data_IF_049662369581
#
_entry.id   IF_049662369581
#
_cell.length_a   1.000
_cell.length_b   1.000
_cell.length_c   1.000
_cell.angle_alpha   90.00
_cell.angle_beta   90.00
_cell.angle_gamma   90.00
#
_symmetry.space_group_name_H-M   'P 1'
#
loop_
_entity.id
_entity.type
_entity.pdbx_description
1 polymer ?
#
# COMPACT_ATOMS: atom_id res chain seq x y z
N UNK A 1 -16.24 -9.48 22.05
CA UNK A 1 -15.36 -8.04 22.46
C UNK A 1 -14.98 -7.07 20.94
N UNK A 2 -15.59 -6.47 20.44
CA UNK A 2 -15.62 -5.83 18.98
C UNK A 2 -14.00 -5.43 19.20
N UNK A 3 -12.69 -5.93 18.51
CA UNK A 3 -11.67 -5.24 18.01
C UNK A 3 -12.10 -4.96 17.16
N UNK A 4 -12.13 -3.56 17.07
CA UNK A 4 -12.68 -2.10 15.98
C UNK A 4 -11.11 -2.48 15.39
N UNK A 5 -11.30 -3.17 14.44
CA UNK A 5 -10.39 -2.94 13.20
C UNK A 5 -9.91 -1.34 12.89
N UNK A 6 -8.91 -0.77 12.68
CA UNK A 6 -8.74 0.80 12.50
C UNK A 6 -8.40 0.40 11.15
N UNK A 7 -10.13 0.96 10.37
CA UNK A 7 -9.85 0.52 8.76
C UNK A 7 -9.57 2.45 8.33
N UNK A 8 -8.65 2.50 7.76
CA UNK A 8 -8.00 3.84 7.19
C UNK A 8 -7.76 3.38 5.57
N UNK A 9 -9.07 3.37 4.75
CA UNK A 9 -9.33 3.52 3.51
C UNK A 9 -8.43 4.19 2.83
N UNK A 10 -8.37 4.98 1.66
CA UNK A 10 -7.70 6.43 0.62
C UNK A 10 -8.97 7.05 0.86
N UNK A 11 -8.69 8.48 0.32
CA UNK A 11 -10.37 9.45 0.13
C UNK A 11 -10.67 9.19 -1.23
N UNK A 12 -12.15 9.08 -0.85
CA UNK A 12 -13.27 8.33 -1.44
C UNK A 12 -13.65 9.78 -2.30
N UNK A 13 -14.52 8.91 -3.32
CA UNK A 13 -15.36 10.23 -4.46
C UNK A 13 -14.20 10.29 -5.72
N UNK A 14 -14.41 11.35 -6.45
CA UNK A 14 -14.07 11.64 -7.73
C UNK A 14 -13.98 12.86 -8.12
N UNK A 15 -13.63 13.67 -6.38
CA UNK A 15 -13.30 15.18 -6.50
C UNK A 15 -11.94 15.37 -6.84
N UNK A 16 -11.56 17.06 -6.85
CA UNK A 16 -9.94 16.99 -6.86
C UNK A 16 -8.90 16.65 -5.59
N UNK A 17 -9.59 16.01 -4.31
CA UNK A 17 -8.76 15.63 -3.40
C UNK A 17 -8.80 13.87 -2.95
N UNK A 18 -9.90 13.35 -3.95
CA UNK A 18 -9.92 12.17 -3.60
C UNK A 18 -8.42 11.22 -4.36
N UNK A 19 -8.45 10.08 -4.11
CA UNK A 19 -7.23 9.17 -4.35
C UNK A 19 -7.14 8.68 -5.63
N UNK A 20 -8.30 9.11 -6.62
CA UNK A 20 -8.60 8.87 -8.18
C UNK A 20 -7.10 9.95 -8.68
N UNK A 21 -7.16 10.76 -8.59
CA UNK A 21 -7.03 12.30 -8.78
C UNK A 21 -5.07 12.30 -8.07
N UNK A 22 -5.19 11.81 -7.02
CA UNK A 22 -3.96 12.48 -6.21
C UNK A 22 -2.57 10.69 -5.71
N UNK A 23 -3.06 9.92 -7.18
CA UNK A 23 -2.44 8.75 -6.74
C UNK A 23 -1.45 8.47 -7.69
N UNK A 24 -0.71 9.37 -8.55
CA UNK A 24 0.48 9.44 -9.57
C UNK A 24 1.47 9.06 -9.00
N UNK A 25 1.76 9.36 -7.83
CA UNK A 25 3.03 9.10 -7.69
C UNK A 25 3.31 7.43 -6.95
N UNK A 26 2.20 6.75 -6.67
CA UNK A 26 1.94 5.20 -6.96
C UNK A 26 2.07 4.61 -8.19
N UNK A 27 1.39 5.18 -9.22
CA UNK A 27 1.19 5.26 -10.49
C UNK A 27 2.59 4.82 -11.00
N UNK A 28 3.19 5.90 -11.26
CA UNK A 28 4.41 6.13 -11.90
C UNK A 28 5.40 4.66 -11.69
N UNK A 29 5.27 4.66 -9.96
CA UNK A 29 6.53 3.66 -9.40
C UNK A 29 6.24 1.81 -9.66
N UNK A 30 4.43 2.15 -9.79
CA UNK A 30 3.79 0.36 -10.65
C UNK A 30 4.68 0.59 -12.25
N UNK A 31 4.22 1.86 -12.73
CA UNK A 31 4.42 1.73 -14.16
C UNK A 31 5.74 1.10 -14.14
N UNK A 32 6.84 2.26 -13.60
CA UNK A 32 7.88 1.51 -13.67
C UNK A 32 8.86 -0.02 -13.33
N UNK A 33 7.88 -1.07 -12.65
CA UNK A 33 7.43 -1.88 -12.55
C UNK A 33 7.13 -3.23 -13.55
N UNK A 34 6.60 -2.10 -14.24
CA UNK A 34 5.72 -3.52 -15.32
C UNK A 34 6.03 -4.13 -16.29
N UNK A 35 7.52 -3.71 -16.85
CA UNK A 35 8.40 -4.70 -17.42
C UNK A 35 8.69 -6.50 -16.57
N UNK A 36 9.19 -5.46 -15.31
CA UNK A 36 9.68 -6.82 -14.25
C UNK A 36 8.51 -7.44 -14.04
N UNK A 37 7.72 -6.94 -13.81
CA UNK A 37 6.43 -7.66 -13.88
C UNK A 37 5.72 -9.02 -15.00
N UNK A 38 5.90 -8.23 -16.18
CA UNK A 38 6.08 -9.24 -17.12
C UNK A 38 6.71 -10.27 -17.38
N UNK A 39 7.98 -9.66 -17.08
CA UNK A 39 8.98 -10.82 -17.73
C UNK A 39 9.06 -12.36 -16.15
N UNK A 40 8.86 -11.58 -14.77
CA UNK A 40 8.40 -12.93 -14.17
C UNK A 40 7.11 -13.66 -14.09
N UNK A 41 6.21 -13.07 -14.53
CA UNK A 41 4.89 -13.82 -15.08
C UNK A 41 5.30 -14.75 -15.72
N UNK A 42 6.06 -14.15 -16.99
CA UNK A 42 6.56 -15.32 -17.99
C UNK A 42 7.52 -16.45 -17.94
N UNK A 43 8.65 -15.93 -17.36
CA UNK A 43 9.90 -16.98 -16.22
C UNK A 43 9.56 -17.94 -15.44
N UNK A 44 8.43 -17.10 -14.36
CA UNK A 44 8.14 -18.26 -13.22
C UNK A 44 6.96 -18.48 -12.62
N UNK A 45 5.89 -18.12 -13.61
CA UNK A 45 4.86 -18.74 -13.15
C UNK A 45 4.82 -20.51 -13.79
N UNK A 46 4.60 -21.11 -12.44
CA UNK A 46 4.66 -22.32 -13.02
C UNK A 46 3.17 -23.24 -12.75
N UNK A 47 2.66 -22.79 -13.47
CA UNK A 47 1.30 -23.10 -14.09
C UNK A 47 1.24 -24.03 -15.41
N UNK A 48 0.31 -24.76 -15.84
CA UNK A 48 -0.09 -25.97 -17.27
C UNK A 48 -1.22 -24.56 -17.33
N UNK A 49 -1.34 -23.81 -18.71
CA UNK A 49 -2.39 -22.80 -18.35
C UNK A 49 -3.29 -24.00 -20.23
N UNK A 50 -2.79 -24.89 -19.49
CA UNK A 50 -3.31 -26.03 -20.98
C UNK A 50 -4.73 -27.40 -20.10
N UNK A 51 -5.96 -26.61 -19.32
CA UNK A 51 -7.24 -28.57 -19.73
C UNK A 51 -8.24 -27.36 -19.35
N UNK A 52 -9.10 -27.45 -20.18
CA UNK A 52 -11.00 -27.59 -19.91
C UNK A 52 -11.37 -26.52 -18.70
N UNK A 53 -11.45 -25.82 -19.01
CA UNK A 53 -12.71 -24.57 -18.22
C UNK A 53 -11.77 -23.95 -17.21
N UNK A 54 -10.42 -23.52 -17.07
CA UNK A 54 -9.79 -22.46 -16.02
C UNK A 54 -9.81 -21.18 -16.36
N UNK A 55 -10.93 -20.61 -15.34
CA UNK A 55 -10.65 -19.08 -15.18
C UNK A 55 -9.71 -19.22 -14.45
N UNK A 56 -9.16 -17.99 -14.97
CA UNK A 56 -7.95 -17.50 -14.48
C UNK A 56 -7.86 -16.65 -13.34
N UNK A 57 -7.57 -16.62 -11.61
CA UNK A 57 -8.09 -15.75 -10.66
C UNK A 57 -6.69 -15.08 -10.37
N UNK A 58 -6.95 -13.68 -10.41
CA UNK A 58 -6.38 -12.65 -9.88
C UNK A 58 -6.78 -11.74 -8.61
N UNK A 59 -6.06 -11.57 -7.58
CA UNK A 59 -6.51 -10.75 -6.13
C UNK A 59 -5.46 -9.41 -6.34
N UNK A 60 -6.07 -8.00 -6.56
CA UNK A 60 -5.11 -6.95 -6.09
C UNK A 60 -5.57 -6.66 -4.49
N UNK A 61 -4.88 -7.13 -3.32
CA UNK A 61 -4.95 -6.63 -2.09
C UNK A 61 -4.21 -5.12 -1.59
N UNK A 62 -5.29 -4.47 -1.35
CA UNK A 62 -5.42 -2.78 -1.07
C UNK A 62 -5.58 -2.34 -2.73
N UNK A 63 -6.85 -2.60 -3.27
CA UNK A 63 -7.08 -1.73 -4.32
C UNK A 63 -7.45 -0.40 -5.07
N UNK A 64 -7.53 0.34 -3.73
CA UNK A 64 -8.51 1.11 -3.30
C UNK A 64 -9.72 1.77 -4.38
N UNK A 65 -9.93 2.99 -4.98
CA UNK A 65 -10.34 3.22 -5.67
C UNK A 65 -10.13 3.29 -7.14
N UNK A 66 -8.99 2.98 -7.67
CA UNK A 66 -8.76 3.10 -8.73
C UNK A 66 -7.95 4.26 -9.28
N UNK A 67 -6.98 4.88 -10.32
CA UNK A 67 -7.36 3.99 -11.85
C UNK A 67 -6.23 2.98 -11.52
N UNK A 68 -5.07 2.86 -10.81
CA UNK A 68 -4.02 2.26 -10.61
C UNK A 68 -4.25 0.63 -10.96
N UNK A 69 -4.97 -0.04 -9.83
CA UNK A 69 -5.36 -1.46 -9.76
C UNK A 69 -5.53 -1.96 -10.93
N UNK A 70 -6.26 -0.89 -11.56
CA UNK A 70 -7.30 -1.48 -13.28
C UNK A 70 -5.65 -1.16 -14.49
N UNK A 71 -4.86 -0.86 -13.81
CA UNK A 71 -3.11 -0.85 -15.18
C UNK A 71 -3.05 -2.05 -14.77
N UNK A 72 -2.21 -2.30 -13.29
CA UNK A 72 -2.15 -3.81 -12.63
C UNK A 72 -2.44 -4.72 -13.54
N UNK A 73 -3.69 -5.16 -13.14
CA UNK A 73 -4.56 -5.79 -13.51
C UNK A 73 -4.50 -6.58 -14.94
N UNK A 74 -5.07 -5.14 -15.73
CA UNK A 74 -4.91 -5.70 -16.95
C UNK A 74 -3.16 -5.74 -17.70
N UNK A 75 -2.51 -5.45 -17.06
CA UNK A 75 -0.87 -5.69 -17.16
C UNK A 75 -0.94 -7.11 -16.96
N UNK A 76 -1.30 -7.55 -15.99
CA UNK A 76 -1.06 -8.98 -15.97
C UNK A 76 -2.00 -9.81 -16.62
N UNK A 77 -3.34 -9.31 -16.82
CA UNK A 77 -3.91 -10.37 -17.97
C UNK A 77 -3.09 -10.21 -19.32
N UNK A 78 -2.72 -9.22 -19.60
CA UNK A 78 -2.04 -9.17 -20.87
C UNK A 78 -0.56 -10.09 -21.14
N UNK A 79 -0.08 -9.99 -20.28
CA UNK A 79 1.24 -10.76 -20.11
C UNK A 79 0.90 -12.60 -20.27
N UNK A 80 -0.07 -12.77 -19.14
CA UNK A 80 -0.56 -14.15 -19.19
C UNK A 80 -1.67 -14.67 -20.57
N UNK A 81 -2.21 -13.72 -21.19
CA UNK A 81 -3.03 -13.93 -22.40
C UNK A 81 -1.48 -14.21 -23.39
N UNK A 82 -0.67 -13.52 -23.48
CA UNK A 82 0.50 -13.60 -24.17
C UNK A 82 1.19 -14.77 -24.06
N UNK A 83 1.42 -15.29 -22.69
CA UNK A 83 2.10 -16.45 -22.38
C UNK A 83 1.06 -17.59 -22.95
N UNK A 84 -0.04 -18.11 -23.43
CA UNK A 84 -0.90 -18.51 -22.99
C UNK A 84 -1.55 -18.87 -24.62
N UNK A 85 -0.75 -18.05 -25.30
CA UNK A 85 -1.12 -17.85 -27.19
C UNK A 85 -0.05 -18.41 -27.65
N UNK A 86 1.15 -18.22 -26.85
CA UNK A 86 2.80 -18.95 -27.10
C UNK A 86 2.83 -20.53 -27.06
N UNK A 87 1.84 -21.04 -25.65
CA UNK A 87 2.19 -22.55 -25.71
C UNK A 87 0.92 -22.91 -26.04
N UNK A 88 0.13 -22.92 -26.48
CA UNK A 88 -1.36 -23.76 -27.26
C UNK A 88 -1.21 -23.26 -28.32
N UNK A 89 -0.83 -22.97 -29.23
CA UNK A 89 -0.40 -22.71 -30.62
C UNK A 89 -2.03 -22.10 -31.52
N UNK A 90 -2.44 -21.18 -31.85
CA UNK A 90 -3.69 -20.65 -32.38
C UNK A 90 -5.01 -21.61 -32.70
N UNK A 91 -4.82 -22.83 -32.03
CA UNK A 91 -5.81 -23.90 -32.66
C UNK A 91 -6.41 -24.07 -31.34
N UNK A 92 -6.61 -23.62 -30.04
CA UNK A 92 -7.10 -23.84 -28.63
C UNK A 92 -7.78 -22.85 -28.91
N UNK A 93 -9.53 -24.29 -28.71
CA UNK A 93 -10.72 -23.69 -29.06
C UNK A 93 -11.46 -22.67 -27.97
N UNK A 94 -11.19 -22.84 -27.14
CA UNK A 94 -11.81 -22.42 -25.90
C UNK A 94 -10.63 -21.32 -25.32
N UNK A 95 -11.00 -19.84 -25.24
CA UNK A 95 -10.33 -18.82 -24.72
C UNK A 95 -10.62 -18.99 -22.89
N UNK A 96 -9.16 -18.54 -22.59
CA UNK A 96 -8.85 -18.42 -21.18
C UNK A 96 -9.58 -17.30 -20.60
N UNK A 97 -10.59 -17.44 -19.40
CA UNK A 97 -11.40 -16.63 -19.04
C UNK A 97 -10.93 -15.94 -17.61
N UNK A 98 -11.18 -14.80 -17.23
CA UNK A 98 -10.33 -14.42 -16.22
C UNK A 98 -11.28 -13.73 -14.65
N UNK A 99 -10.80 -13.99 -14.12
CA UNK A 99 -11.68 -13.47 -13.03
C UNK A 99 -10.98 -12.49 -11.68
N UNK A 100 -11.25 -11.06 -11.65
CA UNK A 100 -10.21 -10.16 -10.55
C UNK A 100 -10.93 -10.01 -9.31
N UNK A 101 -10.34 -10.11 -8.48
CA UNK A 101 -10.95 -9.79 -7.06
C UNK A 101 -9.84 -8.78 -6.79
N UNK A 102 -10.68 -7.60 -6.39
CA UNK A 102 -10.00 -6.21 -5.83
C UNK A 102 -10.62 -6.44 -4.54
N UNK A 103 -9.58 -6.50 -3.85
CA UNK A 103 -9.67 -6.60 -1.86
C UNK A 103 -9.02 -5.35 -1.37
N UNK A 104 -10.17 -4.58 -0.78
CA UNK A 104 -9.59 -3.29 0.02
C UNK A 104 -10.37 -3.79 1.41
N UNK A 105 -10.55 -2.76 2.71
CA UNK A 105 -10.94 -2.55 3.55
C UNK A 105 -12.71 -2.66 3.21
N UNK A 106 -13.54 -2.78 4.36
CA UNK A 106 -14.80 -2.89 4.22
C UNK A 106 -15.53 -1.59 4.36
N UNK A 107 -14.83 -0.15 4.50
CA UNK A 107 -15.08 1.10 4.55
C UNK A 107 -14.47 1.42 3.17
N UNK A 108 -13.70 0.84 2.58
CA UNK A 108 -12.97 1.34 0.91
C UNK A 108 -14.43 1.65 0.13
N UNK A 109 -14.53 3.10 -0.61
CA UNK A 109 -15.56 3.06 -2.08
C UNK A 109 -15.54 2.18 -3.01
N UNK A 110 -16.05 1.07 -3.16
CA UNK A 110 -16.18 0.23 -3.87
C UNK A 110 -17.34 1.00 -4.78
N UNK A 111 -17.49 1.20 -4.49
CA UNK A 111 -18.98 2.29 -5.73
C UNK A 111 -18.03 3.50 -6.35
N UNK A 112 -16.92 3.86 -6.12
CA UNK A 112 -16.52 4.66 -7.27
C UNK A 112 -15.32 3.47 -7.72
N UNK A 113 -14.97 2.46 -7.35
CA UNK A 113 -14.27 1.31 -7.81
C UNK A 113 -14.97 1.21 -9.33
N UNK A 114 -15.91 0.20 -8.92
CA UNK A 114 -16.96 -0.34 -9.83
C UNK A 114 -17.60 0.74 -11.23
N UNK A 115 -17.77 2.43 -10.68
CA UNK A 115 -18.25 3.07 -11.74
C UNK A 115 -16.94 3.63 -12.37
N UNK A 116 -15.64 3.70 -12.14
CA UNK A 116 -14.43 3.75 -12.68
C UNK A 116 -13.91 2.83 -13.50
N UNK A 117 -14.41 1.34 -13.20
CA UNK A 117 -13.69 0.64 -14.26
C UNK A 117 -14.20 0.72 -15.52
N UNK A 118 -12.80 0.23 -16.20
CA UNK A 118 -13.09 0.18 -17.95
C UNK A 118 -14.57 -0.73 -18.13
N UNK A 119 -15.02 -0.21 -19.22
CA UNK A 119 -16.75 -0.70 -19.07
C UNK A 119 -16.60 -2.43 -19.62
N UNK A 120 -17.15 -3.06 -19.43
CA UNK A 120 -17.66 -4.25 -20.16
C UNK A 120 -17.56 -4.69 -21.13
N UNK A 121 -17.17 -4.15 -22.66
CA UNK A 121 -17.08 -4.54 -23.61
C UNK A 121 -15.44 -3.98 -24.28
N UNK A 122 -14.72 -3.22 -23.31
CA UNK A 122 -12.97 -3.28 -22.98
C UNK A 122 -12.68 -4.24 -21.92
N UNK A 123 -12.97 -4.44 -21.45
CA UNK A 123 -13.02 -5.45 -19.92
C UNK A 123 -12.44 -7.35 -20.51
N UNK A 124 -11.51 -8.00 -20.48
CA UNK A 124 -11.50 -9.15 -20.70
C UNK A 124 -11.70 -10.34 -19.03
N UNK A 125 -12.33 -9.26 -18.29
CA UNK A 125 -12.27 -10.35 -17.05
C UNK A 125 -13.42 -9.78 -16.30
N UNK A 126 -14.45 -10.88 -15.68
CA UNK A 126 -15.14 -11.08 -14.42
C UNK A 126 -14.42 -9.90 -13.05
N UNK A 127 -14.80 -9.05 -12.58
CA UNK A 127 -14.87 -8.40 -11.40
C UNK A 127 -15.72 -8.94 -10.09
N UNK A 128 -15.31 -8.48 -9.17
CA UNK A 128 -15.48 -9.18 -7.53
C UNK A 128 -14.52 -7.91 -7.14
N UNK A 129 -15.72 -7.53 -6.10
CA UNK A 129 -15.22 -6.23 -4.69
C UNK A 129 -14.78 -7.97 -3.92
N UNK A 130 -13.89 -7.72 -2.76
CA UNK A 130 -13.62 -8.07 -1.46
C UNK A 130 -13.85 -7.58 -0.65
N UNK A 131 -14.55 -7.21 0.16
CA UNK A 131 -14.01 -6.13 1.54
C UNK A 131 -13.72 -7.31 2.64
N UNK A 132 -12.74 -6.78 3.24
CA UNK A 132 -12.17 -7.02 4.06
C UNK A 132 -10.47 -6.81 4.65
N UNK A 133 -9.87 -6.47 5.61
CA UNK A 133 -8.18 -6.88 5.77
C UNK A 133 -7.67 -8.02 5.33
N UNK A 134 -6.38 -7.44 4.45
CA UNK A 134 -5.52 -8.95 3.85
C UNK A 134 -4.94 -9.08 4.82
N UNK A 135 -4.76 -8.79 6.20
CA UNK A 135 -3.69 -9.44 7.44
C UNK A 135 -4.78 -10.71 7.68
N UNK A 136 -5.94 -10.66 7.30
CA UNK A 136 -6.34 -12.05 7.16
C UNK A 136 -6.76 -12.78 5.89
N UNK A 137 -7.25 -13.97 6.19
CA UNK A 137 -8.14 -14.77 4.83
C UNK A 137 -9.48 -14.24 4.48
N UNK A 138 -9.30 -13.70 3.30
CA UNK A 138 -10.40 -13.12 2.71
C UNK A 138 -10.87 -14.05 1.45
N UNK A 139 -9.85 -14.87 0.48
CA UNK A 139 -10.41 -15.38 0.04
C UNK A 139 -10.52 -17.66 0.01
N UNK A 140 -11.40 -17.92 -0.75
CA UNK A 140 -11.03 -19.28 -0.31
C UNK A 140 -9.41 -20.09 -0.68
N UNK A 141 -9.35 -21.14 -0.14
CA UNK A 141 -7.93 -21.44 -0.52
C UNK A 141 -7.38 -22.03 -1.75
N UNK A 142 -6.38 -21.86 -1.89
CA UNK A 142 -5.66 -22.81 -3.24
C UNK A 142 -6.77 -22.01 -4.88
N UNK A 143 -7.31 -20.65 -4.33
CA UNK A 143 -8.02 -20.16 -5.36
C UNK A 143 -7.50 -19.39 -6.47
N UNK A 144 -6.53 -18.49 -5.82
CA UNK A 144 -5.62 -17.50 -6.91
C UNK A 144 -4.08 -17.96 -7.48
N UNK A 145 -4.41 -17.10 -9.00
CA UNK A 145 -2.89 -17.90 -9.63
C UNK A 145 -2.14 -16.91 -9.32
N UNK A 146 -2.29 -15.69 -9.44
CA UNK A 146 -1.53 -14.67 -9.11
C UNK A 146 -2.22 -12.92 -8.52
N UNK A 147 -1.23 -13.22 -7.11
CA UNK A 147 -1.58 -11.75 -6.42
C UNK A 147 -0.75 -10.92 -6.67
N UNK A 148 -1.12 -9.68 -6.14
CA UNK A 148 -1.09 -8.41 -6.82
C UNK A 148 -0.79 -7.53 -5.07
N UNK A 149 0.12 -6.51 -4.61
CA UNK A 149 -0.15 -5.84 -3.77
C UNK A 149 0.94 -4.60 -4.08
N UNK A 150 0.02 -3.15 -3.66
CA UNK A 150 1.40 -1.87 -4.39
C UNK A 150 0.85 -1.14 -3.37
N UNK A 151 1.70 -0.35 -2.50
CA UNK A 151 1.91 0.37 -1.45
C UNK A 151 0.64 0.79 -0.09
N UNK A 152 1.01 -0.57 0.00
CA UNK A 152 -0.25 -1.26 0.95
C UNK A 152 0.34 -2.03 2.43
N UNK A 153 1.48 -2.84 2.15
CA UNK A 153 2.23 -3.50 3.69
C UNK A 153 2.78 -2.42 4.58
N UNK A 154 2.72 -1.02 4.42
CA UNK A 154 3.13 -0.35 5.15
C UNK A 154 2.56 0.28 6.20
N UNK A 155 1.34 0.30 5.62
CA UNK A 155 -0.19 0.34 7.20
C UNK A 155 -0.24 -0.62 7.39
N UNK A 156 -0.10 -0.46 8.78
CA UNK A 156 -0.40 -1.50 10.09
C UNK A 156 -1.50 -1.77 10.01
N UNK A 157 -2.06 -3.00 11.14
CA UNK A 157 -3.65 -3.44 11.27
C UNK A 157 -3.95 -2.82 12.57
N UNK A 158 -2.81 -1.69 13.02
CA UNK A 158 -3.43 -1.27 14.26
C UNK A 158 -2.08 -0.10 14.60
N UNK A 159 -2.07 0.84 14.93
CA UNK A 159 -1.27 1.55 15.62
C UNK A 159 -0.84 0.95 16.71
N UNK A 160 0.58 0.78 16.86
CA UNK A 160 0.92 -0.26 18.87
C UNK A 160 0.22 0.50 19.58
N UNK A 161 -0.47 -0.23 20.67
CA UNK A 161 -1.03 -0.01 21.78
C UNK A 161 -0.38 1.37 22.62
N UNK A 162 1.32 0.52 22.85
CA UNK A 162 2.20 1.07 23.78
C UNK A 162 2.62 3.06 23.59
N UNK A 163 2.39 2.99 21.97
CA UNK A 163 2.67 4.69 21.64
C UNK A 163 2.00 5.52 21.58
N UNK A 164 0.31 5.08 22.12
CA UNK A 164 -0.54 6.02 22.50
C UNK A 164 -0.84 6.39 24.31
N UNK A 165 -0.10 5.26 24.63
CA UNK A 165 -0.55 5.40 25.82
C UNK A 165 0.52 6.12 27.02
N UNK A 166 0.01 7.57 27.41
CA UNK A 166 0.81 7.88 28.28
C UNK A 166 1.51 7.37 29.32
N UNK A 167 1.38 6.48 29.38
CA UNK A 167 2.29 5.74 31.09
C UNK A 167 3.16 4.93 30.29
N UNK A 168 3.07 4.56 29.25
CA UNK A 168 4.22 4.22 28.65
C UNK A 168 5.61 4.48 28.31
N UNK A 169 6.45 4.19 28.51
CA UNK A 169 7.87 3.82 28.05
C UNK A 169 8.28 4.30 26.62
N UNK A 170 7.40 3.88 25.56
CA UNK A 170 7.04 3.76 24.44
C UNK A 170 6.08 4.72 23.83
N UNK A 171 5.83 5.78 24.55
CA UNK A 171 4.84 6.94 24.82
C UNK A 171 5.12 7.70 23.10
N UNK A 172 4.89 7.99 22.20
CA UNK A 172 5.16 8.65 21.09
C UNK A 172 4.67 9.90 21.14
N UNK A 173 5.07 10.75 22.33
CA UNK A 173 4.27 12.19 22.89
C UNK A 173 5.15 13.06 21.70
N UNK A 174 6.21 13.15 20.61
CA UNK A 174 5.90 14.54 20.24
C UNK A 174 5.59 14.11 18.91
N UNK A 175 5.60 12.89 18.34
CA UNK A 175 5.30 12.95 16.78
C UNK A 175 3.97 11.83 16.51
N UNK A 176 3.40 12.28 15.53
CA UNK A 176 2.18 11.14 14.92
C UNK A 176 2.61 9.93 14.33
N UNK A 177 4.24 9.78 14.25
CA UNK A 177 4.30 8.81 13.39
C UNK A 177 5.39 8.39 13.94
N UNK A 178 5.95 6.98 13.47
CA UNK A 178 7.32 5.99 13.65
C UNK A 178 8.58 6.69 12.84
N UNK A 179 9.10 7.64 13.54
CA UNK A 179 10.21 8.65 12.67
C UNK A 179 11.29 7.94 12.92
N UNK A 180 11.18 6.86 13.67
CA UNK A 180 12.85 6.23 13.86
C UNK A 180 14.08 6.73 15.26
N UNK A 181 13.41 8.05 15.75
CA UNK A 181 13.99 9.35 16.94
C UNK A 181 14.00 8.07 18.31
N UNK A 182 13.06 7.57 18.70
CA UNK A 182 12.87 6.89 19.91
C UNK A 182 12.84 5.54 19.57
N UNK A 183 13.55 4.83 20.75
CA UNK A 183 14.38 3.37 20.05
C UNK A 183 12.81 2.38 20.94
N UNK A 184 12.16 2.97 22.01
CA UNK A 184 11.27 2.06 22.07
C UNK A 184 9.90 2.37 21.41
N UNK A 185 9.49 3.46 20.68
CA UNK A 185 8.70 3.46 19.74
C UNK A 185 8.84 2.86 18.49
N UNK A 186 10.13 2.54 18.09
CA UNK A 186 10.28 1.72 16.71
C UNK A 186 10.33 0.94 17.11
N UNK A 187 10.39 0.35 18.08
CA UNK A 187 10.59 -1.56 18.44
C UNK A 187 9.08 -1.79 18.69
N UNK A 188 8.22 -1.00 19.03
CA UNK A 188 6.90 -0.77 19.52
C UNK A 188 6.22 -0.94 17.87
N UNK A 189 6.71 -0.12 17.16
CA UNK A 189 6.29 -0.44 15.76
C UNK A 189 6.52 -1.44 15.02
N UNK A 190 7.92 -2.07 15.18
CA UNK A 190 8.33 -2.99 14.56
C UNK A 190 7.84 -4.53 14.91
N UNK A 191 7.90 -4.48 15.97
CA UNK A 191 6.87 -6.03 16.82
C UNK A 191 5.56 -5.71 15.88
N UNK A 192 4.58 -5.21 15.47
CA UNK A 192 3.41 -4.82 15.16
C UNK A 192 3.47 -4.81 13.07
N UNK A 193 4.67 -4.96 13.05
CA UNK A 193 4.99 -4.81 11.56
C UNK A 193 5.31 -6.69 11.26
N UNK A 194 5.91 -7.15 11.89
CA UNK A 194 6.16 -8.24 12.05
C UNK A 194 4.95 -9.19 11.83
N UNK A 195 4.37 -9.03 13.10
CA UNK A 195 2.86 -9.72 13.39
C UNK A 195 1.92 -9.59 12.17
N UNK A 196 1.67 -8.48 11.83
CA UNK A 196 1.02 -7.92 10.40
C UNK A 196 2.04 -8.64 8.80
N UNK A 197 3.17 -8.31 9.11
CA UNK A 197 3.87 -9.12 7.93
C UNK A 197 3.55 -10.69 8.06
N UNK A 198 3.79 -11.45 9.00
CA UNK A 198 3.93 -12.71 9.21
C UNK A 198 2.01 -13.52 8.85
N UNK A 199 1.08 -12.66 9.25
CA UNK A 199 -0.33 -12.81 9.10
C UNK A 199 -0.88 -12.29 7.98
N UNK A 200 0.23 -11.58 7.43
CA UNK A 200 -0.19 -11.57 5.75
C UNK A 200 0.14 -12.40 4.98
N UNK A 201 1.59 -12.67 4.62
CA UNK A 201 2.25 -14.10 4.37
C UNK A 201 1.83 -15.51 4.75
N UNK A 202 1.03 -15.45 6.07
CA UNK A 202 0.24 -16.64 6.01
C UNK A 202 -1.09 -16.49 5.19
N UNK A 203 -1.79 -16.09 5.04
CA UNK A 203 -3.02 -15.78 4.82
C UNK A 203 -3.02 -15.96 2.89
N UNK A 204 -1.82 -15.34 2.88
CA UNK A 204 -1.57 -15.35 0.93
C UNK A 204 -1.28 -16.95 0.82
N UNK A 205 -0.08 -17.28 1.49
CA UNK A 205 0.16 -18.99 1.17
C UNK A 205 -0.88 -19.81 1.74
N UNK A 206 -2.51 -19.81 2.55
CA UNK A 206 -3.63 -20.33 2.31
C UNK A 206 -3.67 -19.90 1.27
N UNK A 207 -3.82 -19.34 0.18
CA UNK A 207 -5.01 -18.37 -0.65
C UNK A 207 -4.39 -19.10 -1.92
N UNK A 208 -3.49 -18.38 -2.13
CA UNK A 208 -2.94 -19.06 -3.81
C UNK A 208 -2.20 -20.14 -3.48
N UNK A 209 -2.34 -20.63 -5.00
CA UNK A 209 -2.47 -22.38 -5.72
C UNK A 209 -1.03 -22.27 -5.29
N UNK A 210 -0.27 -23.78 -5.07
CA UNK A 210 0.88 -24.26 -5.04
C UNK A 210 1.22 -23.97 -7.12
N UNK A 211 2.77 -23.17 -6.95
CA UNK A 211 3.34 -22.52 -7.82
C UNK A 211 3.00 -21.00 -8.05
N UNK A 212 1.46 -20.43 -7.54
CA UNK A 212 1.08 -19.51 -8.09
C UNK A 212 2.56 -18.12 -7.30
N UNK A 213 2.21 -17.15 -7.92
CA UNK A 213 2.85 -15.68 -7.64
C UNK A 213 2.16 -14.92 -7.29
N UNK A 214 3.05 -14.12 -5.68
CA UNK A 214 2.26 -12.94 -4.96
C UNK A 214 3.74 -12.03 -6.12
N UNK A 215 2.98 -10.88 -6.47
CA UNK A 215 3.82 -9.27 -6.73
C UNK A 215 3.76 -8.53 -5.50
N UNK A 216 4.96 -8.07 -5.41
CA UNK A 216 4.36 -6.68 -3.87
C UNK A 216 5.61 -5.83 -4.55
N UNK A 217 4.49 -4.37 -3.88
CA UNK A 217 5.46 -3.31 -4.71
C UNK A 217 5.15 -2.24 -3.36
N UNK A 218 6.31 -1.61 -2.98
CA UNK A 218 6.20 -0.51 -1.86
C UNK A 218 7.48 0.10 -1.49
N UNK A 219 7.14 1.00 -0.37
CA UNK A 219 8.57 2.05 -0.58
C UNK A 219 9.13 1.28 1.25
N UNK A 220 10.16 1.02 1.62
CA UNK A 220 11.04 0.60 2.58
C UNK A 220 11.77 1.71 2.47
N UNK A 221 12.61 1.54 4.00
CA UNK A 221 14.05 2.16 3.99
C UNK A 221 15.64 1.72 3.48
N UNK A 222 16.11 2.69 3.23
CA UNK A 222 17.27 2.06 3.27
C UNK A 222 18.28 1.59 4.39
N UNK A 223 18.73 0.42 4.31
CA UNK A 223 19.22 0.01 5.92
C UNK A 223 20.33 0.96 6.24
N UNK A 224 20.26 1.54 7.37
CA UNK A 224 20.64 2.09 8.32
C UNK A 224 20.12 3.52 8.38
N UNK A 225 18.92 4.13 7.24
CA UNK A 225 18.35 5.11 7.42
C UNK A 225 17.09 5.24 7.95
N UNK A 226 17.31 6.25 8.54
CA UNK A 226 16.12 7.13 9.76
C UNK A 226 15.14 7.45 9.15
N UNK A 227 13.63 7.44 9.41
CA UNK A 227 12.67 8.08 8.78
C UNK A 227 12.68 9.49 8.78
N UNK A 228 13.25 10.18 9.90
CA UNK A 228 13.18 11.57 10.00
C UNK A 228 14.37 12.01 9.10
N UNK A 229 14.97 11.32 8.95
CA UNK A 229 16.15 11.80 8.25
C UNK A 229 16.14 11.96 6.34
N UNK A 230 14.34 11.31 5.54
CA UNK A 230 13.97 11.20 4.84
C UNK A 230 13.16 12.66 4.63
N UNK A 231 12.52 12.73 3.23
CA UNK A 231 12.05 13.93 3.21
C UNK A 231 9.83 13.55 2.96
N UNK A 232 9.89 12.57 3.38
CA UNK A 232 8.72 12.02 3.83
C UNK A 232 8.57 12.13 5.32
N UNK A 233 9.82 11.65 5.46
CA UNK A 233 9.21 11.81 7.01
C UNK A 233 9.42 13.38 8.36
N UNK A 234 9.95 13.96 7.27
CA UNK A 234 9.75 15.66 7.48
C UNK A 234 8.43 16.13 7.10
N UNK A 235 8.13 15.77 5.97
CA UNK A 235 6.60 15.69 5.87
C UNK A 235 5.32 16.09 6.84
N UNK A 236 5.67 14.36 7.07
CA UNK A 236 5.02 14.26 7.91
C UNK A 236 5.19 14.62 9.85
N UNK A 237 5.94 14.93 10.14
CA UNK A 237 6.77 15.73 11.31
C UNK A 237 6.12 16.92 10.97
N UNK A 238 5.91 17.61 9.91
CA UNK A 238 5.64 19.08 9.48
C UNK A 238 4.14 19.18 9.86
N UNK A 239 3.38 17.92 9.50
CA UNK A 239 1.89 17.49 9.70
C UNK A 239 1.86 17.63 11.57
N UNK A 240 2.40 16.76 11.73
CA UNK A 240 2.37 16.67 13.77
C UNK A 240 2.31 18.42 13.85
N UNK A 241 3.41 19.00 13.45
CA UNK A 241 3.58 20.09 14.00
C UNK A 241 2.21 21.36 13.67
N UNK A 242 1.96 21.25 12.13
CA UNK A 242 0.47 21.80 11.95
C UNK A 242 -0.69 21.34 12.99
N UNK A 243 -1.15 20.27 13.24
CA UNK A 243 -2.18 19.54 14.40
C UNK A 243 -1.35 20.21 15.64
N UNK A 244 0.18 20.52 16.08
CA UNK A 244 -0.04 21.50 17.45
C UNK A 244 -0.47 22.71 17.07
N UNK A 245 -0.34 23.56 16.56
CA UNK A 245 -0.34 24.96 15.81
C UNK A 245 -2.02 24.77 15.66
N UNK A 246 -2.83 23.99 15.01
CA UNK A 246 -4.32 23.65 15.30
C UNK A 246 -4.91 23.93 16.86
N UNK A 247 -4.22 22.85 17.48
CA UNK A 247 -4.32 23.05 19.17
C UNK A 247 -4.44 23.77 19.80
N UNK A 248 -3.17 24.73 19.78
CA UNK A 248 -2.73 25.93 20.30
C UNK A 248 -3.97 27.09 19.81
N UNK A 249 -4.20 27.33 18.43
CA UNK A 249 -5.21 27.69 18.16
C UNK A 249 -7.37 27.56 18.64
N UNK A 250 -7.33 26.43 19.41
CA UNK A 250 -8.33 25.80 19.86
C UNK A 250 -9.12 25.37 18.41
N UNK A 251 -8.73 24.66 17.43
CA UNK A 251 -9.36 23.88 16.29
C UNK A 251 -9.61 22.32 16.92
N UNK A 252 -8.24 22.17 17.30
CA UNK A 252 -8.18 20.73 17.94
C UNK A 252 -7.27 20.77 19.41
N UNK A 253 -7.27 19.61 20.26
CA UNK A 253 -6.87 19.82 21.45
C UNK A 253 -5.05 18.76 21.61
N UNK A 254 -4.74 19.18 22.35
CA UNK A 254 -3.41 18.85 22.80
C UNK A 254 -3.62 17.35 23.35
N UNK A 255 -4.74 17.14 24.39
CA UNK A 255 -5.19 15.92 24.40
C UNK A 255 -5.48 14.83 23.35
N UNK A 256 -6.19 15.28 21.86
CA UNK A 256 -6.40 14.43 20.86
C UNK A 256 -5.14 14.49 19.83
N UNK A 257 -3.82 14.97 20.35
CA UNK A 257 -2.91 14.44 19.15
C UNK A 257 -2.17 13.78 20.59
N UNK A 258 -1.97 14.22 21.68
CA UNK A 258 -1.01 13.01 22.24
C UNK A 258 -1.72 11.56 22.36
N UNK A 259 -2.91 10.92 22.11
CA UNK A 259 -3.24 9.91 21.93
C UNK A 259 -3.12 9.47 20.32
N UNK A 260 -3.07 10.07 19.70
CA UNK A 260 -3.22 9.95 18.06
C UNK A 260 -1.44 9.46 17.52
N UNK A 261 -1.34 8.62 16.69
CA UNK A 261 -0.50 7.44 16.12
C UNK A 261 -1.10 7.37 14.97
N UNK A 262 -0.18 7.41 13.73
CA UNK A 262 -0.20 6.98 12.59
C UNK A 262 0.10 5.79 12.39
N UNK A 263 -0.56 4.28 12.00
CA UNK A 263 -0.73 3.36 11.97
C UNK A 263 0.32 2.45 10.54
N UNK A 264 1.40 3.65 10.14
CA UNK A 264 2.63 3.60 9.34
C UNK A 264 3.70 3.18 10.05
N UNK A 265 4.42 2.13 9.13
CA UNK A 265 5.70 1.65 9.55
C UNK A 265 6.73 1.47 8.03
N UNK A 266 7.70 1.50 8.07
CA UNK A 266 8.76 1.80 6.80
C UNK A 266 9.59 0.74 7.58
N UNK A 267 9.58 -0.59 7.31
CA UNK A 267 11.01 -1.50 7.68
C UNK A 267 11.91 -1.29 6.63
N UNK A 268 13.15 -1.68 7.21
CA UNK A 268 14.30 -1.56 6.60
C UNK A 268 14.43 -2.63 5.39
N UNK A 269 15.10 -2.70 4.56
CA UNK A 269 15.22 -3.53 3.40
C UNK A 269 15.48 -5.08 3.72
N UNK A 270 16.55 -5.11 4.93
CA UNK A 270 17.27 -5.78 5.32
C UNK A 270 16.26 -6.48 6.32
N UNK A 271 15.49 -5.98 6.39
CA UNK A 271 14.08 -6.19 7.68
C UNK A 271 12.63 -6.84 6.73
N UNK A 272 12.62 -6.46 6.19
CA UNK A 272 11.68 -6.86 4.92
C UNK A 272 12.29 -8.18 4.49
N UNK A 273 13.12 -8.00 4.10
CA UNK A 273 13.66 -9.78 3.43
C UNK A 273 13.72 -10.90 4.54
N UNK A 274 13.87 -10.31 5.79
CA UNK A 274 14.26 -11.46 6.54
C UNK A 274 13.13 -11.88 7.37
N UNK A 275 11.64 -10.85 7.55
CA UNK A 275 10.98 -11.70 7.58
C UNK A 275 10.02 -12.07 6.68
N UNK A 276 9.87 -11.97 5.39
CA UNK A 276 9.70 -12.87 3.94
C UNK A 276 10.39 -14.33 4.34
N UNK A 277 11.55 -14.52 4.64
CA UNK A 277 12.08 -15.68 4.10
C UNK A 277 12.00 -16.31 5.87
N UNK A 278 11.57 -15.63 6.81
CA UNK A 278 11.38 -16.44 8.20
C UNK A 278 9.82 -17.20 8.10
N UNK A 279 8.79 -16.80 7.36
CA UNK A 279 7.69 -17.09 7.29
C UNK A 279 7.50 -18.52 6.55
N UNK A 280 8.60 -18.69 5.42
CA UNK A 280 8.55 -20.22 4.85
C UNK A 280 7.80 -20.33 3.94
N UNK A 281 6.19 -19.82 3.79
CA UNK A 281 5.43 -20.54 2.69
C UNK A 281 5.89 -20.12 1.22
N UNK A 282 7.08 -18.66 0.96
CA UNK A 282 7.18 -18.45 -0.16
C UNK A 282 8.40 -18.94 -0.58
N UNK A 283 9.37 -19.30 -1.79
CA UNK A 283 10.26 -18.72 -2.51
C UNK A 283 10.06 -17.48 -2.61
N UNK A 284 11.43 -16.74 -2.69
CA UNK A 284 11.56 -15.29 -3.18
C UNK A 284 12.17 -15.70 -4.83
N UNK A 285 11.53 -15.24 -5.41
CA UNK A 285 12.12 -15.36 -6.97
C UNK A 285 13.04 -13.95 -7.32
N UNK A 286 12.28 -13.52 -7.07
CA UNK A 286 12.99 -11.77 -7.15
C UNK A 286 12.73 -10.96 -6.05
N UNK A 287 13.40 -10.43 -5.53
CA UNK A 287 13.37 -9.05 -4.45
C UNK A 287 14.42 -8.05 -4.89
N UNK A 288 14.26 -6.79 -5.25
CA UNK A 288 15.45 -5.73 -5.09
C UNK A 288 14.46 -4.16 -5.09
N UNK A 289 15.58 -3.25 -5.09
CA UNK A 289 15.25 -1.95 -4.91
C UNK A 289 15.34 -1.02 -5.66
N UNK A 290 15.02 0.18 -6.14
CA UNK A 290 15.24 1.00 -7.10
C UNK A 290 14.64 2.59 -6.59
N UNK A 291 15.67 3.64 -7.05
CA UNK A 291 15.09 5.03 -6.98
C UNK A 291 13.42 5.07 -7.21
N UNK A 292 12.36 5.75 -6.61
CA UNK A 292 11.32 6.00 -7.27
C UNK A 292 11.35 7.05 -8.49
N UNK A 293 10.56 6.27 -9.78
CA UNK A 293 11.00 7.41 -10.73
C UNK A 293 10.72 8.55 -10.93
N UNK A 294 9.95 9.30 -9.87
CA UNK A 294 10.14 10.70 -9.65
C UNK A 294 11.23 11.43 -8.59
N UNK A 295 12.19 10.80 -8.46
CA UNK A 295 13.33 11.14 -7.38
C UNK A 295 14.42 12.12 -8.04
N UNK A 296 14.56 12.17 -9.14
CA UNK A 296 15.04 13.05 -10.04
C UNK A 296 14.44 14.70 -10.66
N UNK A 297 12.99 14.44 -9.73
CA UNK A 297 12.16 15.68 -9.82
C UNK A 297 11.83 16.54 -9.02
N UNK A 298 11.79 17.80 -8.88
CA UNK A 298 11.36 18.69 -7.51
C UNK A 298 10.37 18.69 -7.38
N UNK A 299 9.43 17.66 -6.94
CA UNK A 299 8.04 18.05 -6.59
C UNK A 299 7.44 19.27 -5.83
N UNK A 300 6.86 19.54 -6.17
CA UNK A 300 6.06 20.90 -5.92
C UNK A 300 5.40 20.42 -4.72
N UNK A 301 5.10 22.01 -3.99
CA UNK A 301 4.46 21.98 -2.61
C UNK A 301 2.75 21.75 -2.57
N UNK A 302 2.21 21.84 -3.85
CA UNK A 302 0.74 21.15 -4.21
C UNK A 302 1.06 19.99 -4.23
N UNK A 303 1.90 19.28 -5.26
CA UNK A 303 2.07 17.85 -5.24
C UNK A 303 2.05 16.80 -4.44
N UNK A 304 2.68 17.49 -3.25
CA UNK A 304 3.23 17.07 -2.02
C UNK A 304 1.75 16.91 -1.24
N UNK A 305 1.01 17.87 -0.79
CA UNK A 305 0.06 18.40 0.02
C UNK A 305 -1.11 17.52 -0.82
N UNK A 306 -1.36 17.57 -1.95
CA UNK A 306 -2.29 16.71 -2.07
C UNK A 306 -2.42 15.30 -1.69
N UNK A 307 -0.72 14.78 -2.66
CA UNK A 307 -0.84 13.71 -2.41
C UNK A 307 -0.99 12.76 -0.68
N UNK A 308 -0.11 13.87 0.04
CA UNK A 308 -0.36 13.30 1.70
C UNK A 308 -2.01 13.73 1.88
N UNK A 309 -2.61 14.34 1.87
CA UNK A 309 -3.98 14.65 1.79
C UNK A 309 -5.10 13.58 1.24
N UNK A 310 -4.99 12.85 0.08
CA UNK A 310 -5.53 11.80 -0.06
C UNK A 310 -5.69 10.59 1.04
N UNK A 311 -4.56 10.19 1.13
CA UNK A 311 -4.35 9.04 1.82
C UNK A 311 -4.36 9.08 3.59
N UNK A 312 -3.85 10.59 3.93
CA UNK A 312 -4.50 10.88 5.24
C UNK A 312 -5.84 11.13 6.16
N UNK A 313 -6.46 12.16 4.90
CA UNK A 313 -7.88 12.22 4.93
C UNK A 313 -8.72 11.50 5.72
N UNK A 314 -9.48 10.12 5.18
CA UNK A 314 -10.50 9.40 5.98
C UNK A 314 -9.60 9.34 7.76
N UNK A 315 -8.26 9.15 8.12
CA UNK A 315 -7.15 8.89 9.59
C UNK A 315 -8.01 10.29 10.34
N UNK A 316 -7.53 11.05 9.63
CA UNK A 316 -7.22 12.47 10.77
C UNK A 316 -8.98 12.88 10.37
N UNK A 317 -10.42 12.59 9.67
CA UNK A 317 -11.67 13.41 9.98
C UNK A 317 -12.21 11.78 10.82
N UNK A 318 -11.26 11.27 11.07
CA UNK A 318 -12.27 9.78 12.08
C UNK A 318 -11.45 10.54 13.54
N UNK A 319 -10.73 11.30 14.06
CA UNK A 319 -9.97 10.76 15.12
C UNK A 319 -9.91 12.60 15.42
N UNK A 320 -10.07 13.25 14.59
CA UNK A 320 -9.92 14.84 15.09
C UNK A 320 -11.34 15.35 14.71
N UNK A 321 -12.26 15.35 14.19
CA UNK A 321 -13.57 15.54 13.10
C UNK A 321 -13.57 16.02 12.02
N UNK A 322 -14.70 16.60 11.69
CA UNK A 322 -14.95 17.41 10.38
C UNK A 322 -14.27 18.71 10.27
N UNK A 323 -14.19 19.08 9.14
CA UNK A 323 -13.29 20.09 8.82
C UNK A 323 -11.97 20.76 9.16
N UNK A 324 -11.21 19.27 10.04
CA UNK A 324 -9.75 19.30 10.45
C UNK A 324 -8.97 19.34 9.09
N UNK A 325 -9.66 18.52 8.22
CA UNK A 325 -8.71 18.22 7.25
C UNK A 325 -8.32 19.63 6.09
N UNK A 326 -9.31 20.46 5.70
CA UNK A 326 -9.18 21.46 5.16
C UNK A 326 -7.89 22.51 5.60
N UNK A 327 -8.26 22.88 7.15
CA UNK A 327 -7.18 23.54 8.20
C UNK A 327 -5.92 23.11 7.99
N UNK A 328 -5.70 21.94 7.78
CA UNK A 328 -4.49 21.60 8.24
C UNK A 328 -3.46 21.33 6.86
N UNK A 329 -4.64 20.78 6.18
CA UNK A 329 -3.58 20.76 4.68
C UNK A 329 -3.39 22.43 4.01
N UNK A 330 -4.25 23.28 4.59
CA UNK A 330 -3.88 24.54 4.29
C UNK A 330 -2.72 24.91 4.88
N UNK A 331 -2.35 24.35 6.42
CA UNK A 331 -1.48 24.85 7.10
C UNK A 331 0.01 24.59 6.82
N UNK A 332 -0.29 22.99 6.33
CA UNK A 332 0.97 22.28 5.63
C UNK A 332 1.70 22.90 4.14
N UNK A 333 0.18 23.58 3.42
CA UNK A 333 1.17 23.95 2.15
C UNK A 333 1.27 25.43 2.82
N UNK A 334 1.17 26.14 3.68
CA UNK A 334 2.33 27.24 4.15
C UNK A 334 3.18 27.42 4.10
N UNK A 335 3.43 26.42 5.37
CA UNK A 335 4.63 25.17 6.36
C UNK A 335 5.60 25.44 5.20
N UNK A 336 5.58 24.51 3.95
CA UNK A 336 6.24 23.72 3.22
C UNK A 336 6.31 25.54 2.41
N UNK A 337 5.71 26.18 1.80
CA UNK A 337 5.93 27.59 1.15
C UNK A 337 7.26 28.34 2.13
N UNK A 338 7.31 28.12 3.46
CA UNK A 338 8.11 28.70 4.54
C UNK A 338 9.10 28.23 4.36
N UNK A 339 9.12 26.77 4.36
CA UNK A 339 10.48 25.98 5.01
C UNK A 339 10.07 24.87 3.89
N UNK A 340 10.48 25.22 2.57
CA UNK A 340 10.85 24.26 1.87
C UNK A 340 11.79 22.85 1.69
N UNK A 341 11.63 22.19 1.08
CA UNK A 341 11.70 20.93 1.50
C UNK A 341 13.59 21.09 0.75
N UNK A 342 14.45 20.81 1.32
CA UNK A 342 15.91 20.13 0.85
C UNK A 342 15.70 18.75 0.24
N UNK A 343 15.31 18.74 -1.02
CA UNK A 343 16.06 17.57 -1.44
C UNK A 343 16.83 16.58 -1.73
N UNK A 344 18.27 17.68 -2.07
CA UNK A 344 19.23 17.02 -2.03
C UNK A 344 19.74 16.48 -0.76
N UNK A 345 19.55 17.62 0.41
CA UNK A 345 19.65 17.20 1.91
C UNK A 345 19.15 15.93 2.46
N UNK A 346 18.00 15.72 2.09
CA UNK A 346 17.33 14.78 2.83
C UNK A 346 17.34 13.12 2.13
N UNK A 347 17.43 12.54 2.72
CA UNK A 347 17.17 11.44 2.18
C UNK A 347 15.93 10.54 1.55
N UNK A 348 15.93 9.64 1.09
CA UNK A 348 14.37 8.97 0.65
C UNK A 348 14.57 7.31 1.12
N UNK A 349 13.02 7.17 0.87
CA UNK A 349 12.40 5.79 0.50
C UNK A 349 12.70 5.27 -1.06
N UNK A 350 13.56 4.19 -0.66
CA UNK A 350 13.49 3.43 -2.06
C UNK A 350 12.09 2.56 -2.53
N UNK A 351 11.91 1.64 -3.42
CA UNK A 351 11.19 1.36 -3.84
C UNK A 351 11.47 0.01 -3.82
N UNK A 352 11.06 -1.27 -3.54
CA UNK A 352 10.91 -2.72 -3.50
C UNK A 352 10.21 -2.92 -4.67
N UNK A 353 10.67 -4.06 -5.30
CA UNK A 353 10.13 -4.80 -5.95
C UNK A 353 10.33 -6.40 -5.60
N UNK A 354 9.18 -6.90 -5.49
CA UNK A 354 9.01 -8.68 -4.68
C UNK A 354 8.09 -9.09 -5.67
N UNK A 355 9.07 -10.39 -6.14
CA UNK A 355 7.97 -11.78 -6.71
C UNK A 355 8.39 -13.08 -5.77
N UNK A 356 7.54 -13.58 -5.60
CA UNK A 356 7.10 -14.64 -4.18
C UNK A 356 6.23 -15.56 -5.23
N UNK A 357 7.13 -16.96 -4.73
CA UNK A 357 6.50 -18.37 -5.46
C UNK A 357 5.71 -19.17 -4.23
N UNK A 358 4.40 -19.43 -4.47
CA UNK A 358 3.99 -20.46 -3.38
C UNK A 358 4.68 -21.51 -3.41
N UNK A 359 5.69 -22.41 -2.36
CA UNK A 359 6.09 -23.12 -2.34
C UNK A 359 5.09 -24.55 -2.53
#
# INVERSE_FOLDING_TARGET
MSTSSHLYPMSSGDDQHSYIHNSSYQKVAISGAEEKTRRCILEKLDLQLSSDFSTFRIADFGCSTGPNTFHVVQSIIDTVKSRHFKENNEHSLVPLEFQVFFNDHTTNDFNTLFKTQPPSSEREYFSVGVPGSFYGRVLPRNSIHIGHTSYTTHWLSKAPEHVCDKKSIAWNKNYIQCNNLLEEVTKAYKVQFIEDMDAFLDARGEELVPGGLMTIIGECLPDGVSLYETWQGFVMDTIGDCLMDMAKSGITSEEKIDVFSLPVYFPQFSELKGEIERNGSFTIELMETTSHPLEGMALTNEFITSTFRAFLTTIIEKHFGDGVVDELFDRLAKKLYKHPIDFEMRKKLVVYYIVLKRK
#
